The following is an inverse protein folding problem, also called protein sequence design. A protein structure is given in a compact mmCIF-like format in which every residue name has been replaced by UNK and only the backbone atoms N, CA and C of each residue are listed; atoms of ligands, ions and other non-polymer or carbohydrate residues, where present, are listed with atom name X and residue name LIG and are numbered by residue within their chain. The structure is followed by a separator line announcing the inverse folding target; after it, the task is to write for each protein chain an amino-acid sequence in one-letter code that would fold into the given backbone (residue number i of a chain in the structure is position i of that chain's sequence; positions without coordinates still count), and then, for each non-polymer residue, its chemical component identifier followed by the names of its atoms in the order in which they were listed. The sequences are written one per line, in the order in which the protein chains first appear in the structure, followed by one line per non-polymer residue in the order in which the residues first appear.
data_IF_501223986906
#
_entry.id   IF_501223986906
#
_cell.length_a   1.000
_cell.length_b   1.000
_cell.length_c   1.000
_cell.angle_alpha   90.00
_cell.angle_beta   90.00
_cell.angle_gamma   90.00
#
_symmetry.space_group_name_H-M   'P 1'
#
loop_
_entity.id
_entity.type
_entity.pdbx_description
1 polymer ?
#
# COMPACT_ATOMS: atom_id res chain seq x y z
N UNK A 1 13.06 0.35 -11.35
CA UNK A 1 11.60 0.40 -11.78
C UNK A 1 11.01 0.59 -10.77
N UNK A 2 9.82 1.34 -10.37
CA UNK A 2 9.12 2.09 -9.23
C UNK A 2 7.87 1.19 -9.33
N UNK A 3 7.48 0.64 -8.03
CA UNK A 3 6.21 0.02 -7.95
C UNK A 3 4.94 1.08 -7.02
N UNK A 4 4.13 1.18 -7.58
CA UNK A 4 2.91 1.63 -6.45
C UNK A 4 1.64 0.66 -5.73
N UNK A 5 1.94 0.90 -4.35
CA UNK A 5 1.20 -0.28 -4.29
C UNK A 5 0.08 0.51 -4.23
N UNK A 6 -1.48 0.16 -4.59
CA UNK A 6 -2.61 0.89 -4.11
C UNK A 6 -4.15 0.03 -3.83
N UNK A 7 -4.90 0.31 -3.08
CA UNK A 7 -5.95 0.26 -2.87
C UNK A 7 -7.39 -0.32 -3.85
N UNK A 8 -7.52 -0.93 -4.32
CA UNK A 8 -9.23 -1.10 -5.14
C UNK A 8 -10.49 -1.07 -4.24
N UNK A 9 -11.62 -0.80 -4.64
CA UNK A 9 -12.72 -0.96 -4.10
C UNK A 9 -13.19 -2.24 -3.38
N UNK A 10 -12.47 -2.97 -3.47
CA UNK A 10 -12.40 -4.73 -2.58
C UNK A 10 -12.02 -4.72 -1.70
N UNK A 11 -11.32 -3.59 -0.74
CA UNK A 11 -10.98 -3.42 0.39
C UNK A 11 -12.34 -3.59 1.55
N UNK A 12 -13.26 -3.17 0.67
CA UNK A 12 -14.92 -3.28 1.50
C UNK A 12 -14.88 -5.02 2.22
N UNK A 13 -14.33 -5.68 1.42
CA UNK A 13 -14.92 -7.33 1.63
C UNK A 13 -13.76 -7.72 3.18
N UNK A 14 -12.82 -6.80 3.46
CA UNK A 14 -11.74 -6.81 4.88
C UNK A 14 -12.59 -5.85 5.84
N UNK A 15 -13.94 -5.21 5.39
CA UNK A 15 -14.20 -4.59 6.79
C UNK A 15 -14.54 -5.65 8.00
N UNK A 16 -14.29 -5.16 9.44
CA UNK A 16 -14.04 -3.58 9.54
C UNK A 16 -12.51 -3.33 9.35
N UNK A 17 -11.56 -4.69 9.43
CA UNK A 17 -10.07 -4.50 9.57
C UNK A 17 -9.65 -3.14 8.81
N UNK A 18 -10.44 -2.68 7.75
CA UNK A 18 -9.63 -1.81 6.39
C UNK A 18 -10.47 -0.26 6.56
N UNK A 19 -11.35 -0.39 7.69
CA UNK A 19 -11.56 1.15 8.32
C UNK A 19 -10.50 1.52 8.22
N UNK A 20 -9.47 1.97 9.06
CA UNK A 20 -8.41 2.46 9.74
C UNK A 20 -7.12 2.93 9.20
N UNK A 21 -7.24 1.94 8.38
CA UNK A 21 -6.07 1.51 7.03
C UNK A 21 -6.31 0.89 5.40
N UNK A 22 -5.55 0.74 4.98
CA UNK A 22 -5.65 -0.21 3.92
C UNK A 22 -5.38 -1.39 3.77
N UNK A 23 -5.69 -1.68 2.49
CA UNK A 23 -5.45 -3.35 2.73
C UNK A 23 -3.81 -4.46 2.68
N UNK A 24 -2.92 -3.25 2.10
CA UNK A 24 -1.77 -3.44 2.01
C UNK A 24 -1.07 -3.16 3.43
N UNK A 25 -1.57 -2.59 4.55
CA UNK A 25 -1.49 -2.73 6.06
C UNK A 25 -1.75 -3.69 6.91
N UNK A 26 -2.51 -4.60 6.37
CA UNK A 26 -2.80 -6.06 6.79
C UNK A 26 -1.72 -6.78 7.15
N UNK A 27 -2.07 -7.39 8.44
CA UNK A 27 -0.21 -8.16 8.65
C UNK A 27 -0.64 -9.58 7.98
N UNK A 28 0.30 -10.00 7.35
CA UNK A 28 0.64 -11.49 7.35
C UNK A 28 1.93 -12.13 7.56
N UNK A 29 1.43 -13.04 9.22
CA UNK A 29 2.87 -12.92 9.90
C UNK A 29 3.29 -11.64 10.83
N UNK A 30 4.32 -11.09 10.76
CA UNK A 30 4.13 -10.24 11.34
C UNK A 30 4.67 -8.67 10.62
N UNK A 31 4.38 -8.91 9.42
CA UNK A 31 4.73 -7.51 8.84
C UNK A 31 3.42 -7.33 7.66
N UNK A 32 3.67 -5.93 7.30
CA UNK A 32 2.48 -5.96 6.31
C UNK A 32 1.99 -6.09 4.89
N UNK A 33 1.43 -6.15 4.27
CA UNK A 33 1.57 -6.97 2.90
C UNK A 33 2.40 -6.22 2.24
N UNK A 34 2.44 -4.79 2.50
CA UNK A 34 3.08 -4.19 1.50
C UNK A 34 4.67 -4.05 1.46
N UNK A 35 5.13 -4.61 2.96
CA UNK A 35 6.13 -5.11 2.90
C UNK A 35 6.65 -6.40 2.03
N UNK A 36 6.13 -7.12 1.95
CA UNK A 36 6.25 -8.60 1.26
C UNK A 36 6.22 -8.07 -0.35
N UNK A 37 5.68 -7.01 -0.76
CA UNK A 37 5.85 -7.02 -2.25
C UNK A 37 6.63 -6.26 -2.43
N UNK A 38 6.98 -5.56 -1.51
CA UNK A 38 8.81 -4.57 -1.50
C UNK A 38 9.72 -5.25 -1.49
N UNK A 39 9.58 -6.16 -0.71
CA UNK A 39 11.24 -7.52 -0.75
C UNK A 39 10.89 -8.15 -1.85
N UNK A 40 9.72 -8.57 -2.30
CA UNK A 40 9.46 -9.61 -3.63
C UNK A 40 9.75 -9.46 -5.15
N UNK A 41 9.99 -7.44 -5.19
CA UNK A 41 10.57 -6.44 -5.97
C UNK A 41 11.19 -6.09 -6.06
N UNK A 42 12.09 -5.84 -5.02
CA UNK A 42 13.15 -5.20 -4.64
C UNK A 42 13.45 -3.92 -5.26
N UNK A 43 12.01 -3.02 -5.25
CA UNK A 43 11.88 -1.84 -5.55
C UNK A 43 11.73 -1.64 -4.77
N UNK A 44 11.97 0.30 -4.63
CA UNK A 44 11.27 1.46 -3.99
C UNK A 44 9.09 1.46 -4.39
N UNK A 45 8.79 1.82 -3.28
CA UNK A 45 7.50 1.44 -3.46
C UNK A 45 6.79 3.31 -3.23
N UNK A 46 5.34 3.37 -3.78
CA UNK A 46 5.21 4.51 -3.33
C UNK A 46 3.25 4.10 -2.80
N UNK A 47 2.89 4.71 -1.42
CA UNK A 47 1.28 3.95 -1.38
C UNK A 47 0.52 4.72 -1.79
N UNK A 48 -0.95 4.12 -2.58
CA UNK A 48 -1.84 4.73 -2.96
C UNK A 48 -2.99 4.40 -1.77
N UNK A 49 -3.64 4.87 -1.45
CA UNK A 49 -4.79 5.11 -0.42
C UNK A 49 -5.73 6.03 -0.54
N UNK A 50 -7.13 5.59 -0.40
CA UNK A 50 -8.54 6.56 0.00
C UNK A 50 -8.00 7.75 1.35
N UNK A 51 -8.68 9.24 0.43
CA UNK A 51 -8.09 10.19 0.71
C UNK A 51 -8.21 10.72 2.61
N UNK A 52 -9.10 9.74 2.58
CA UNK A 52 -8.86 10.71 4.57
C UNK A 52 -7.93 9.54 5.06
N UNK A 53 -7.55 8.87 5.05
CA UNK A 53 -6.19 7.55 5.23
C UNK A 53 -4.83 8.44 5.12
N UNK A 54 -4.38 8.87 3.84
CA UNK A 54 -3.75 9.47 3.40
C UNK A 54 -2.38 10.24 4.42
N UNK A 55 -3.33 11.00 5.38
CA UNK A 55 -2.56 11.72 6.60
C UNK A 55 -2.21 10.38 7.65
N UNK A 56 -3.07 9.39 8.10
CA UNK A 56 -2.54 8.77 8.77
C UNK A 56 -1.57 7.15 8.11
N UNK A 57 -1.81 7.54 6.67
CA UNK A 57 -0.49 6.46 6.43
C UNK A 57 0.65 6.89 6.45
N UNK A 58 0.71 8.19 5.69
CA UNK A 58 1.95 9.40 6.22
C UNK A 58 2.67 8.98 7.14
N UNK A 59 1.59 9.28 8.32
CA UNK A 59 2.53 9.27 9.42
C UNK A 59 2.92 7.91 10.04
N UNK A 60 2.58 6.99 10.25
CA UNK A 60 2.95 5.70 9.98
C UNK A 60 4.28 4.80 9.39
N UNK A 61 4.04 5.12 8.17
CA UNK A 61 5.02 5.24 6.78
C UNK A 61 6.07 5.74 6.63
N UNK A 62 7.07 6.56 7.63
CA UNK A 62 7.47 8.04 6.83
C UNK A 62 7.84 7.81 6.23
N UNK A 63 9.00 6.97 5.88
CA UNK A 63 10.13 6.16 4.55
C UNK A 63 9.42 6.20 3.47
N UNK A 64 7.90 5.97 3.10
CA UNK A 64 7.33 5.98 2.06
C UNK A 64 6.81 7.53 1.55
N UNK A 65 6.55 7.54 0.22
CA UNK A 65 5.60 8.37 -0.17
C UNK A 65 4.23 8.00 -0.33
N UNK A 66 3.01 9.07 0.04
CA UNK A 66 1.94 8.40 0.05
C UNK A 66 0.99 9.24 -0.92
N UNK A 67 0.14 8.37 -1.60
CA UNK A 67 -0.74 9.60 -2.39
C UNK A 67 0.00 10.36 -3.65
N UNK A 68 1.16 9.91 -3.89
CA UNK A 68 2.58 11.08 -4.85
C UNK A 68 2.20 10.05 -6.56
N UNK A 69 2.20 11.45 -7.40
CA UNK A 69 1.98 10.93 -8.41
C UNK A 69 3.42 10.95 -9.27
N UNK A 70 4.10 9.83 -9.49
CA UNK A 70 5.69 10.12 -9.85
C UNK A 70 5.27 10.08 -11.53
N UNK A 71 6.11 10.48 -12.36
CA UNK A 71 6.23 11.28 -13.80
C UNK A 71 6.80 10.29 -14.55
N UNK A 72 7.08 9.31 -13.87
CA UNK A 72 7.66 8.04 -14.57
C UNK A 72 7.35 6.64 -14.51
N UNK A 73 6.99 5.73 -15.83
CA UNK A 73 7.14 4.49 -16.00
C UNK A 73 6.87 3.41 -14.74
N UNK A 74 5.52 3.64 -13.99
CA UNK A 74 5.42 2.81 -12.77
C UNK A 74 4.81 1.57 -12.70
N UNK A 75 5.20 0.37 -11.93
CA UNK A 75 4.12 -0.53 -12.30
C UNK A 75 3.51 -0.62 -10.99
N UNK A 76 1.46 -0.70 -11.46
CA UNK A 76 0.33 -0.27 -10.58
C UNK A 76 0.09 -2.22 -9.65
N UNK A 77 0.51 -1.99 -8.34
CA UNK A 77 0.15 -3.52 -7.75
C UNK A 77 -0.85 -3.19 -7.06
N UNK A 78 -1.84 -4.18 -7.04
CA UNK A 78 -2.60 -4.22 -6.19
C UNK A 78 -2.64 -5.22 -4.68
N UNK A 79 -2.66 -3.88 -3.59
CA UNK A 79 -2.28 -4.16 -2.08
C UNK A 79 -2.98 -5.70 -1.56
N UNK A 80 -3.94 -6.47 -2.09
CA UNK A 80 -4.35 -7.35 -2.08
C UNK A 80 -2.86 -8.64 -2.71
N UNK A 81 -2.25 -8.35 -3.55
CA UNK A 81 -1.24 -9.06 -3.90
C UNK A 81 -0.62 -10.36 -2.33
N UNK A 82 -0.69 -11.34 -2.58
CA UNK A 82 0.39 -12.17 -1.69
C UNK A 82 1.36 -12.91 -2.18
N UNK A 83 2.85 -12.08 -2.42
CA UNK A 83 4.29 -12.57 -3.48
C UNK A 83 4.36 -14.08 -2.37
#
# INVERSE_FOLDING_TARGET
MKIVIFEDENYINFFPLTIIRPIYELKIGFHPVFKHICDFFSSEAILYTRDYLCNIVKLRNKSFKVNFIDDHDVLLINGRLIP
#
